data_IF_698122658855
#
_entry.id   IF_698122658855
#
_cell.length_a   1.000
_cell.length_b   1.000
_cell.length_c   1.000
_cell.angle_alpha   90.00
_cell.angle_beta   90.00
_cell.angle_gamma   90.00
#
_symmetry.space_group_name_H-M   'P 1'
#
loop_
_entity.id
_entity.type
_entity.pdbx_description
1 polymer ?
#
# COMPACT_ATOMS: atom_id res chain seq x y z
N UNK A 1 -0.80 2.90 2.97
CA UNK A 1 -0.52 1.48 3.00
C UNK A 1 0.86 0.94 2.50
N UNK A 2 1.00 1.34 0.90
CA UNK A 2 1.91 1.26 -0.04
C UNK A 2 3.39 1.87 0.43
N UNK A 3 3.05 3.25 0.32
CA UNK A 3 4.72 3.58 1.41
C UNK A 3 4.74 3.16 2.47
N UNK A 4 3.95 2.79 3.19
CA UNK A 4 4.71 2.15 4.98
C UNK A 4 5.30 0.78 4.46
N UNK A 5 4.57 -0.19 3.34
CA UNK A 5 4.98 -1.86 3.06
C UNK A 5 6.42 -1.23 2.46
N UNK A 6 6.62 -0.48 1.68
CA UNK A 6 7.82 0.08 0.72
C UNK A 6 8.77 0.39 1.74
N UNK A 7 8.65 1.61 2.89
CA UNK A 7 9.88 1.95 3.79
C UNK A 7 10.30 0.60 4.53
N UNK A 8 9.58 -0.20 4.86
CA UNK A 8 9.72 -1.73 5.61
C UNK A 8 10.14 -2.32 5.12
N UNK A 9 9.92 -2.62 3.68
CA UNK A 9 10.25 -4.16 3.02
C UNK A 9 11.63 -3.43 2.50
N UNK A 10 11.75 -2.31 1.55
CA UNK A 10 13.22 -1.92 1.45
C UNK A 10 14.28 -1.77 2.23
N UNK A 11 13.98 -1.10 3.74
CA UNK A 11 15.10 -1.33 4.74
C UNK A 11 15.46 -2.46 4.88
N UNK A 12 14.19 -3.38 5.57
CA UNK A 12 14.67 -4.70 5.90
C UNK A 12 15.59 -5.85 4.72
N UNK A 13 15.05 -4.97 3.27
CA UNK A 13 16.07 -6.34 2.35
C UNK A 13 17.41 -5.80 2.26
N UNK A 14 17.27 -4.30 3.00
CA UNK A 14 18.64 -3.75 2.51
C UNK A 14 19.88 -3.83 3.91
N UNK A 15 19.22 -4.47 4.39
CA UNK A 15 20.06 -5.12 5.64
C UNK A 15 20.62 -6.62 5.18
N UNK A 16 22.09 -6.62 5.16
CA UNK A 16 22.81 -8.03 4.33
C UNK A 16 22.48 -8.79 5.69
N UNK A 17 22.44 -10.25 4.90
CA UNK A 17 21.69 -11.36 5.88
C UNK A 17 23.13 -12.34 5.44
N UNK A 18 24.34 -12.32 6.34
CA UNK A 18 25.32 -12.93 6.63
C UNK A 18 25.52 -14.32 7.27
N UNK A 19 26.15 -15.35 6.66
CA UNK A 19 26.13 -16.68 7.57
C UNK A 19 27.04 -16.20 8.36
N UNK A 20 27.61 -16.95 9.10
CA UNK A 20 28.42 -17.35 9.87
C UNK A 20 28.32 -18.66 11.02
N UNK A 21 29.95 -19.26 10.63
CA UNK A 21 30.33 -20.67 11.24
C UNK A 21 30.68 -20.37 12.27
N UNK A 22 30.48 -20.93 13.70
CA UNK A 22 30.95 -20.86 15.10
C UNK A 22 31.91 -21.79 15.28
N UNK A 23 32.85 -21.11 15.89
CA UNK A 23 33.94 -21.59 15.93
C UNK A 23 34.06 -22.30 17.74
N UNK A 24 34.89 -23.20 17.91
CA UNK A 24 35.22 -23.91 19.22
C UNK A 24 35.07 -22.76 20.39
N UNK A 25 35.78 -22.04 20.16
CA UNK A 25 36.27 -20.54 21.05
C UNK A 25 35.35 -19.96 21.23
N UNK A 26 34.01 -20.29 20.68
CA UNK A 26 32.69 -18.82 20.62
C UNK A 26 32.90 -17.68 19.11
N UNK A 27 33.97 -18.10 18.66
CA UNK A 27 34.28 -16.73 17.90
C UNK A 27 33.30 -17.60 16.51
N UNK A 28 33.16 -16.21 15.98
CA UNK A 28 32.15 -15.87 14.16
C UNK A 28 33.01 -15.77 12.82
N UNK A 29 32.66 -16.60 12.28
CA UNK A 29 33.86 -16.64 10.90
C UNK A 29 32.60 -16.29 9.98
N UNK A 30 32.61 -15.42 8.57
CA UNK A 30 31.98 -15.47 7.82
C UNK A 30 31.70 -17.12 7.12
N UNK A 31 30.91 -17.40 6.42
CA UNK A 31 30.74 -19.15 6.05
C UNK A 31 30.89 -18.44 4.81
N UNK A 32 31.58 -17.90 3.93
CA UNK A 32 31.48 -17.19 2.55
C UNK A 32 31.47 -18.65 1.66
N UNK A 33 32.19 -20.18 1.94
CA UNK A 33 32.43 -21.19 1.38
C UNK A 33 31.04 -22.13 1.68
N UNK A 34 30.05 -21.51 2.36
CA UNK A 34 28.94 -22.00 2.37
C UNK A 34 27.87 -22.14 1.33
N UNK A 35 26.80 -22.18 0.79
CA UNK A 35 26.00 -22.27 -0.74
C UNK A 35 25.08 -21.52 0.15
N UNK A 36 24.57 -21.50 1.18
CA UNK A 36 23.37 -20.67 1.90
C UNK A 36 23.93 -19.62 2.15
N UNK A 37 25.12 -19.07 2.02
CA UNK A 37 25.88 -17.66 2.30
C UNK A 37 25.75 -16.95 1.02
N UNK A 38 25.65 -17.50 -0.48
CA UNK A 38 25.38 -16.68 -1.85
C UNK A 38 23.79 -16.18 -1.85
N UNK A 39 22.99 -17.48 -1.83
CA UNK A 39 21.57 -17.22 -1.48
C UNK A 39 20.72 -16.48 -1.02
N UNK A 40 21.16 -16.22 0.33
CA UNK A 40 20.86 -15.21 1.80
C UNK A 40 21.59 -14.18 1.23
N UNK A 41 22.85 -13.70 0.56
CA UNK A 41 23.45 -12.76 0.53
C UNK A 41 23.74 -11.60 -1.05
N UNK A 42 23.94 -12.76 -1.85
CA UNK A 42 23.82 -12.30 -3.05
C UNK A 42 22.84 -12.36 -3.95
N UNK A 43 22.58 -13.75 -4.50
CA UNK A 43 21.67 -14.31 -5.06
C UNK A 43 20.61 -15.21 -4.87
N UNK A 44 19.42 -15.08 -4.62
CA UNK A 44 18.52 -16.10 -4.16
C UNK A 44 18.50 -17.08 -5.01
N UNK A 45 18.20 -16.49 -6.28
CA UNK A 45 18.08 -17.39 -7.46
C UNK A 45 17.98 -16.96 -9.16
N UNK A 46 18.48 -17.79 -9.90
CA UNK A 46 18.86 -17.31 -11.60
C UNK A 46 18.08 -15.61 -11.93
N UNK A 47 17.09 -15.62 -11.37
CA UNK A 47 16.32 -14.32 -11.82
C UNK A 47 16.33 -13.22 -10.55
N UNK A 48 16.72 -13.62 -9.45
CA UNK A 48 16.50 -12.47 -8.49
C UNK A 48 17.51 -12.27 -7.68
N UNK A 49 18.25 -11.35 -6.97
CA UNK A 49 19.17 -10.87 -6.49
C UNK A 49 18.57 -11.25 -4.80
N UNK A 50 19.73 -11.59 -4.02
CA UNK A 50 19.17 -11.87 -2.54
C UNK A 50 18.25 -10.64 -2.02
N UNK A 51 18.22 -9.12 -2.26
CA UNK A 51 18.04 -8.20 -2.08
C UNK A 51 16.47 -8.32 -2.34
N UNK A 52 16.27 -8.30 -3.64
CA UNK A 52 15.04 -8.43 -4.11
C UNK A 52 13.69 -9.17 -3.50
N UNK A 53 14.60 -10.54 -3.23
CA UNK A 53 13.72 -11.90 -3.03
C UNK A 53 13.67 -11.26 -1.64
N UNK A 54 14.29 -11.04 -0.66
CA UNK A 54 14.02 -10.51 0.74
C UNK A 54 12.52 -9.58 0.67
N UNK A 55 12.86 -8.03 0.10
CA UNK A 55 11.81 -7.46 -0.20
C UNK A 55 10.29 -8.07 -0.97
N UNK A 56 10.00 -8.43 -1.87
CA UNK A 56 9.19 -9.65 -1.81
C UNK A 56 8.58 -9.96 -0.62
N UNK A 57 9.55 -10.75 -0.25
CA UNK A 57 9.12 -11.61 0.47
C UNK A 57 8.40 -10.84 1.92
N UNK A 58 9.37 -9.87 2.29
CA UNK A 58 9.04 -8.94 3.67
C UNK A 58 7.60 -8.39 2.85
N UNK A 59 7.38 -7.66 1.64
CA UNK A 59 5.76 -6.66 1.23
C UNK A 59 4.88 -7.89 1.08
N UNK A 60 5.13 -9.71 0.91
CA UNK A 60 4.22 -10.48 1.54
C UNK A 60 3.47 -10.66 2.58
N UNK A 61 4.63 -10.38 4.10
CA UNK A 61 4.28 -10.56 5.16
C UNK A 61 3.62 -9.52 5.56
N UNK A 62 3.49 -8.23 5.17
CA UNK A 62 3.04 -7.06 5.24
C UNK A 62 1.66 -6.92 4.71
N UNK A 63 1.73 -7.42 3.27
CA UNK A 63 0.36 -7.36 2.41
C UNK A 63 -0.84 -8.93 2.90
N UNK A 64 -0.16 -9.53 3.22
CA UNK A 64 -1.19 -10.85 3.40
C UNK A 64 -0.79 -11.83 4.56
N UNK A 65 -0.18 -11.13 5.47
CA UNK A 65 0.35 -11.75 6.93
C UNK A 65 1.62 -13.20 6.86
N UNK A 66 1.66 -13.42 5.85
CA UNK A 66 2.32 -14.94 5.44
C UNK A 66 2.95 -14.44 3.63
N UNK A 67 4.47 -15.18 3.68
CA UNK A 67 5.40 -15.08 2.68
C UNK A 67 5.86 -16.78 2.71
N UNK A 68 6.20 -17.04 1.43
CA UNK A 68 6.10 -18.21 0.88
C UNK A 68 7.62 -18.59 -0.11
N UNK A 69 8.77 -19.40 0.30
CA UNK A 69 9.86 -19.48 -1.01
C UNK A 69 9.80 -21.07 -1.08
N UNK A 70 9.71 -21.30 -2.15
CA UNK A 70 10.95 -22.76 -2.12
C UNK A 70 11.90 -22.86 -2.86
N UNK A 71 12.76 -23.93 -1.61
CA UNK A 71 14.02 -24.05 -1.53
C UNK A 71 13.72 -25.51 -2.51
N UNK A 72 14.90 -24.91 -3.19
CA UNK A 72 15.57 -25.65 -4.61
C UNK A 72 17.31 -26.48 -3.58
N UNK A 73 16.98 -27.58 -3.44
CA UNK A 73 18.56 -28.44 -3.29
C UNK A 73 19.12 -28.95 -4.19
N UNK A 74 20.74 -28.79 -3.89
CA UNK A 74 21.43 -29.63 -4.68
C UNK A 74 21.21 -31.17 -4.21
N UNK A 75 22.18 -31.99 -4.78
CA UNK A 75 22.16 -33.08 -4.49
C UNK A 75 22.84 -33.81 -2.87
N UNK A 76 23.76 -32.64 -2.81
CA UNK A 76 23.86 -32.87 -0.89
C UNK A 76 22.98 -32.39 -0.36
N UNK A 77 21.92 -32.19 -0.69
CA UNK A 77 21.00 -31.94 0.01
C UNK A 77 20.89 -30.50 0.97
N UNK A 78 22.29 -30.01 0.24
CA UNK A 78 22.00 -28.09 0.68
C UNK A 78 21.12 -27.74 0.03
N UNK A 79 20.76 -26.35 0.48
CA UNK A 79 19.99 -25.10 -0.31
C UNK A 79 20.71 -24.56 -1.28
N UNK A 80 20.24 -24.26 -2.62
CA UNK A 80 20.82 -23.77 -3.78
C UNK A 80 20.70 -22.54 -4.04
N UNK A 81 19.27 -22.36 -4.04
CA UNK A 81 17.73 -21.56 -4.74
C UNK A 81 17.02 -21.19 -3.99
N UNK A 82 16.49 -19.92 -3.79
CA UNK A 82 15.36 -19.18 -2.71
C UNK A 82 14.31 -18.71 -4.23
N UNK A 83 13.13 -19.40 -4.21
CA UNK A 83 12.31 -18.99 -5.28
C UNK A 83 11.10 -18.43 -4.61
N UNK A 84 11.27 -17.22 -4.17
CA UNK A 84 9.47 -16.45 -3.87
C UNK A 84 8.50 -16.99 -4.60
N UNK A 85 7.36 -17.25 -3.65
CA UNK A 85 5.81 -18.01 -4.15
C UNK A 85 5.08 -16.78 -3.93
N UNK A 86 4.09 -16.65 -5.10
CA UNK A 86 3.04 -15.64 -4.90
C UNK A 86 1.85 -16.25 -3.69
N UNK A 87 2.02 -15.80 -2.43
CA UNK A 87 1.08 -15.83 -1.55
C UNK A 87 -0.29 -16.18 -1.63
N UNK A 88 -0.81 -15.22 -2.39
CA UNK A 88 -2.37 -15.34 -3.13
C UNK A 88 -2.73 -16.91 -3.92
N UNK A 89 -1.46 -17.67 -4.02
CA UNK A 89 -1.32 -18.94 -5.05
C UNK A 89 -0.99 -20.35 -4.11
N UNK A 90 -0.62 -19.56 -3.06
CA UNK A 90 -0.28 -21.22 -1.85
C UNK A 90 -1.31 -21.38 -1.04
N UNK A 91 -1.66 -22.49 -0.88
CA UNK A 91 -3.16 -23.27 -0.25
C UNK A 91 -2.10 -23.89 0.87
N UNK A 92 -2.16 -23.52 2.62
CA UNK A 92 -1.30 -24.44 3.33
C UNK A 92 -2.78 -25.45 3.84
N UNK A 93 -1.93 -26.29 4.14
CA UNK A 93 -2.97 -27.70 4.78
C UNK A 93 -2.15 -28.55 5.89
N UNK A 94 -2.98 -28.99 6.78
CA UNK A 94 -2.36 -29.50 8.07
C UNK A 94 -2.97 -31.19 7.48
N UNK A 95 -2.03 -31.70 7.53
CA UNK A 95 -2.00 -33.73 7.51
C UNK A 95 -2.09 -34.02 8.34
N UNK A 96 -2.10 -35.72 8.51
CA UNK A 96 -1.28 -36.34 9.56
C UNK A 96 -0.18 -36.74 9.40
N UNK A 97 0.63 -36.10 8.53
CA UNK A 97 1.89 -36.24 8.40
C UNK A 97 2.89 -34.80 8.26
N UNK A 98 2.12 -33.84 8.87
CA UNK A 98 2.72 -32.74 8.71
C UNK A 98 1.89 -31.57 8.29
N UNK A 99 2.81 -30.42 7.88
CA UNK A 99 2.04 -29.58 6.80
C UNK A 99 2.76 -29.83 5.58
N UNK A 100 1.70 -29.25 4.03
CA UNK A 100 1.56 -29.28 3.03
C UNK A 100 1.35 -27.84 2.68
N UNK A 101 1.89 -27.52 1.27
CA UNK A 101 2.12 -26.71 0.97
C UNK A 101 1.11 -26.66 -0.79
N UNK A 102 0.35 -26.07 -0.94
CA UNK A 102 -0.31 -26.68 -2.55
C UNK A 102 -0.37 -25.16 -3.42
N UNK A 103 0.79 -25.08 -4.18
CA UNK A 103 1.40 -24.16 -5.03
C UNK A 103 0.61 -24.07 -6.37
N UNK A 104 -0.32 -23.43 -6.61
CA UNK A 104 -0.88 -23.19 -8.06
C UNK A 104 -0.35 -21.96 -9.25
N UNK A 105 0.22 -22.06 -9.95
CA UNK A 105 0.87 -21.31 -10.89
C UNK A 105 0.15 -21.85 -12.92
N UNK A 106 -0.59 -21.15 -13.10
CA UNK A 106 -0.49 -20.94 -14.37
C UNK A 106 -1.44 -22.50 -14.49
N UNK A 107 -2.32 -22.19 -13.64
CA UNK A 107 -3.66 -23.87 -13.70
C UNK A 107 -3.23 -25.25 -13.11
N UNK A 108 -1.54 -25.61 -12.79
CA UNK A 108 -0.49 -26.03 -12.65
C UNK A 108 -0.41 -25.90 -10.95
N UNK A 109 -1.34 -27.32 -10.05
CA UNK A 109 -1.37 -27.36 -8.97
C UNK A 109 0.41 -28.51 -8.65
N UNK A 110 0.96 -27.69 -7.71
CA UNK A 110 2.37 -28.33 -6.94
C UNK A 110 2.12 -28.60 -5.35
N UNK A 111 1.80 -29.46 -4.98
CA UNK A 111 2.48 -30.07 -3.88
C UNK A 111 4.41 -30.18 -3.25
N UNK A 112 4.20 -29.36 -2.08
CA UNK A 112 5.42 -28.89 -1.66
C UNK A 112 5.40 -29.35 -0.51
N UNK A 113 6.15 -30.29 0.35
CA UNK A 113 6.38 -30.69 1.63
C UNK A 113 6.89 -29.63 2.59
N UNK A 114 6.83 -29.54 3.74
CA UNK A 114 7.13 -28.48 4.48
C UNK A 114 8.91 -28.38 5.01
N UNK A 115 9.55 -29.35 4.14
CA UNK A 115 11.65 -29.23 3.97
C UNK A 115 11.54 -28.63 2.86
N UNK A 116 10.80 -28.33 1.73
CA UNK A 116 10.51 -27.66 0.41
C UNK A 116 10.56 -25.75 0.53
N UNK A 117 9.70 -25.44 1.68
CA UNK A 117 9.04 -24.26 1.51
C UNK A 117 9.80 -23.74 2.88
N UNK A 118 10.06 -22.16 2.61
CA UNK A 118 10.53 -21.24 3.73
C UNK A 118 8.96 -20.90 3.93
N UNK A 119 8.69 -20.75 5.10
CA UNK A 119 7.54 -20.06 5.34
C UNK A 119 8.02 -18.76 6.21
N UNK A 120 7.56 -17.78 5.88
CA UNK A 120 7.57 -16.22 6.86
C UNK A 120 6.51 -15.74 7.39
N UNK A 121 6.15 -15.34 8.56
CA UNK A 121 4.50 -15.39 8.75
C UNK A 121 4.82 -13.74 10.27
N UNK A 122 3.61 -12.79 9.56
CA UNK A 122 3.10 -11.98 10.88
C UNK A 122 3.36 -12.84 11.83
N UNK A 123 2.08 -11.98 12.84
CA UNK A 123 1.85 -12.72 13.82
C UNK A 123 0.94 -13.76 14.15
N UNK A 124 1.18 -14.90 14.37
CA UNK A 124 0.26 -16.16 14.04
C UNK A 124 -0.89 -15.94 14.24
N UNK A 125 -1.61 -16.47 13.62
CA UNK A 125 -3.34 -16.49 13.66
C UNK A 125 -3.90 -17.59 14.78
N UNK A 126 -5.33 -18.23 15.13
CA UNK A 126 -5.67 -18.83 15.69
C UNK A 126 -5.48 -20.55 15.74
N UNK A 127 -5.09 -20.61 14.34
CA UNK A 127 -4.77 -22.11 14.02
C UNK A 127 -3.48 -22.34 14.01
N UNK A 128 -2.51 -21.28 14.52
CA UNK A 128 -1.41 -21.51 14.99
C UNK A 128 0.12 -21.84 13.68
N UNK A 129 -0.50 -21.40 12.37
CA UNK A 129 -0.11 -22.15 11.24
C UNK A 129 0.44 -20.75 9.83
N UNK A 130 -1.40 -19.58 10.03
CA UNK A 130 -0.96 -18.96 9.28
C UNK A 130 -0.50 -17.46 9.87
N UNK A 131 -0.40 -16.83 9.45
CA UNK A 131 0.06 -15.02 9.59
C UNK A 131 -0.86 -14.37 9.50
N UNK A 132 -0.98 -13.66 10.30
CA UNK A 132 -2.60 -12.63 10.18
C UNK A 132 -1.79 -11.90 9.78
N UNK A 133 -2.85 -11.40 8.27
CA UNK A 133 -2.20 -9.75 7.61
C UNK A 133 -2.64 -8.94 8.20
N UNK A 134 -1.76 -7.96 8.32
CA UNK A 134 -2.13 -6.44 9.05
C UNK A 134 -2.85 -5.73 8.55
N UNK A 135 -3.37 -5.99 7.17
CA UNK A 135 -4.77 -5.41 6.59
C UNK A 135 -5.65 -6.10 6.86
N UNK A 136 -5.71 -7.13 7.38
CA UNK A 136 -7.35 -7.71 7.19
C UNK A 136 -7.39 -7.53 8.66
N UNK A 137 -6.50 -7.55 9.92
CA UNK A 137 -6.47 -7.29 11.00
C UNK A 137 -7.28 -5.73 11.56
N UNK A 138 -6.55 -4.44 10.63
CA UNK A 138 -7.58 -3.46 10.70
C UNK A 138 -8.14 -3.21 9.80
N UNK A 139 -8.90 -3.84 9.07
CA UNK A 139 -9.81 -3.72 7.88
C UNK A 139 -10.68 -2.45 8.02
N UNK A 140 -11.51 -2.24 9.09
CA UNK A 140 -12.07 -0.94 9.05
C UNK A 140 -11.38 0.32 8.78
N UNK A 141 -10.28 0.43 9.71
CA UNK A 141 -9.32 1.65 9.13
C UNK A 141 -9.54 1.86 7.43
N UNK A 142 -8.70 1.17 6.81
CA UNK A 142 -8.84 0.82 5.22
C UNK A 142 -10.10 1.14 4.76
N UNK A 143 -10.78 0.20 4.98
CA UNK A 143 -12.19 0.69 4.48
C UNK A 143 -12.63 2.07 4.86
N UNK A 144 -12.53 2.47 5.66
CA UNK A 144 -12.91 3.95 5.71
C UNK A 144 -12.13 4.78 5.39
N UNK A 145 -10.79 4.76 5.29
CA UNK A 145 -9.57 5.48 3.90
C UNK A 145 -9.85 5.32 2.75
N UNK A 146 -10.73 4.28 1.69
CA UNK A 146 -11.10 4.08 0.72
C UNK A 146 -12.33 4.98 0.53
N UNK A 147 -13.26 4.78 1.43
CA UNK A 147 -14.52 5.78 1.46
C UNK A 147 -14.29 7.16 1.72
N UNK A 148 -13.76 7.66 2.18
CA UNK A 148 -12.79 9.29 1.78
C UNK A 148 -12.55 9.77 0.94
N UNK A 149 -11.82 8.73 0.17
CA UNK A 149 -11.07 8.83 -1.21
C UNK A 149 -12.09 8.72 -2.08
N UNK A 150 -13.01 8.13 -1.88
CA UNK A 150 -14.27 7.56 -2.89
C UNK A 150 -14.70 8.94 -3.15
N UNK A 151 -15.29 9.58 -1.70
CA UNK A 151 -16.25 10.97 -1.66
C UNK A 151 -15.23 11.87 -2.34
N UNK A 152 -14.38 12.42 -1.99
CA UNK A 152 -13.37 13.26 -2.20
C UNK A 152 -13.37 13.08 -4.00
N UNK A 153 -12.98 12.32 -4.91
CA UNK A 153 -13.18 11.76 -5.95
C UNK A 153 -14.41 11.71 -6.44
N UNK A 154 -15.61 11.55 -6.21
CA UNK A 154 -17.26 12.42 -6.78
C UNK A 154 -17.21 13.25 -5.99
N UNK A 155 -16.87 14.33 -5.20
CA UNK A 155 -16.87 15.71 -5.04
C UNK A 155 -16.15 16.42 -6.07
N UNK A 156 -14.67 16.16 -6.50
CA UNK A 156 -13.92 16.53 -7.59
C UNK A 156 -14.45 16.17 -9.21
N UNK A 157 -14.93 14.75 -9.27
CA UNK A 157 -15.46 14.50 -10.29
C UNK A 157 -16.86 14.84 -10.91
N UNK A 158 -17.57 15.22 -10.06
CA UNK A 158 -18.77 15.60 -10.35
C UNK A 158 -19.37 16.84 -9.96
N UNK A 159 -18.42 17.92 -10.07
CA UNK A 159 -17.98 19.33 -10.13
C UNK A 159 -18.93 19.84 -9.41
N UNK A 160 -19.69 19.84 -8.45
CA UNK A 160 -21.08 19.82 -7.59
C UNK A 160 -20.80 20.55 -6.86
N UNK A 161 -19.73 21.59 -6.68
CA UNK A 161 -19.19 22.93 -5.66
C UNK A 161 -19.11 23.74 -6.88
N UNK A 162 -20.75 24.45 -6.31
CA UNK A 162 -21.25 25.84 -6.52
C UNK A 162 -19.60 26.61 -6.11
N UNK A 163 -18.92 27.02 -6.81
CA UNK A 163 -17.63 28.04 -6.63
C UNK A 163 -18.71 29.52 -5.95
N UNK A 164 -19.87 29.73 -6.17
CA UNK A 164 -20.20 30.94 -5.55
C UNK A 164 -22.05 30.76 -7.00
N UNK A 165 -22.81 32.27 -6.34
CA UNK A 165 -24.14 31.93 -6.36
C UNK A 165 -24.26 33.60 -6.86
N UNK A 166 -24.82 33.49 -8.05
CA UNK A 166 -24.99 34.96 -8.81
C UNK A 166 -26.68 35.21 -8.60
N UNK A 167 -26.86 36.02 -7.49
CA UNK A 167 -27.94 36.83 -7.04
C UNK A 167 -28.49 37.75 -8.22
N UNK A 168 -29.87 37.67 -8.59
CA UNK A 168 -30.17 39.04 -9.08
C UNK A 168 -31.42 39.25 -8.70
N UNK A 169 -31.81 41.01 -8.67
CA UNK A 169 -32.68 41.68 -7.82
C UNK A 169 -34.15 41.40 -8.29
N UNK A 170 -34.49 40.64 -9.90
CA UNK A 170 -35.69 40.24 -10.03
C UNK A 170 -35.70 38.81 -10.39
N UNK A 171 -36.90 38.38 -11.20
CA UNK A 171 -37.06 36.90 -11.27
C UNK A 171 -36.49 36.68 -12.90
N UNK A 172 -35.24 36.20 -13.50
CA UNK A 172 -35.13 35.96 -15.00
C UNK A 172 -36.01 35.06 -15.57
N UNK A 173 -36.78 35.08 -16.86
CA UNK A 173 -36.85 34.03 -17.29
C UNK A 173 -35.92 32.68 -17.78
N UNK A 174 -36.50 31.68 -18.44
CA UNK A 174 -35.89 30.75 -18.10
C UNK A 174 -34.60 30.96 -19.45
N UNK A 175 -34.56 31.45 -20.26
CA UNK A 175 -33.98 31.65 -21.35
C UNK A 175 -33.06 32.32 -21.45
N UNK A 176 -33.14 33.59 -20.19
CA UNK A 176 -32.12 34.59 -20.06
C UNK A 176 -31.23 33.82 -18.99
N UNK A 177 -31.54 33.00 -18.10
CA UNK A 177 -31.10 32.27 -17.02
C UNK A 177 -29.90 31.01 -17.75
N UNK A 178 -30.62 30.77 -19.05
CA UNK A 178 -29.44 29.69 -19.39
C UNK A 178 -28.87 30.68 -20.29
N UNK A 179 -28.59 31.48 -20.69
CA UNK A 179 -27.59 32.45 -21.72
C UNK A 179 -26.71 33.07 -20.56
N UNK A 180 -27.04 33.65 -19.70
CA UNK A 180 -26.28 33.87 -18.23
C UNK A 180 -25.29 32.72 -17.89
N UNK A 181 -26.12 31.74 -17.49
CA UNK A 181 -25.09 30.10 -17.11
C UNK A 181 -23.93 30.46 -18.55
N UNK A 182 -24.15 30.10 -19.33
CA UNK A 182 -23.57 29.52 -20.11
C UNK A 182 -22.44 30.91 -20.79
N UNK A 183 -22.59 32.02 -20.70
CA UNK A 183 -21.75 33.04 -20.90
C UNK A 183 -20.91 32.95 -19.33
N UNK A 184 -21.58 32.87 -18.02
CA UNK A 184 -20.62 33.00 -16.90
C UNK A 184 -19.35 31.91 -17.04
N UNK A 185 -20.20 30.65 -17.86
CA UNK A 185 -19.35 29.25 -17.53
C UNK A 185 -17.96 29.85 -18.81
N UNK A 186 -18.27 30.48 -19.54
CA UNK A 186 -17.12 30.34 -20.78
C UNK A 186 -16.22 31.77 -20.51
N UNK A 187 -16.47 32.48 -19.37
CA UNK A 187 -15.54 33.54 -19.26
C UNK A 187 -14.83 33.16 -18.39
N UNK A 188 -15.66 32.46 -17.02
CA UNK A 188 -15.05 31.81 -15.44
C UNK A 188 -15.25 30.70 -15.39
N UNK A 189 -15.28 29.87 -16.28
CA UNK A 189 -14.91 28.33 -16.42
C UNK A 189 -13.70 27.82 -16.70
N UNK A 190 -12.72 27.33 -15.96
CA UNK A 190 -11.48 26.35 -16.62
C UNK A 190 -10.14 27.53 -15.67
N UNK A 191 -8.91 26.42 -15.58
CA UNK A 191 -8.08 26.44 -15.41
C UNK A 191 -7.34 27.83 -15.96
N UNK A 192 -7.77 27.76 -17.38
CA UNK A 192 -6.92 29.73 -18.26
C UNK A 192 -8.03 30.71 -17.67
N UNK A 193 -9.17 30.99 -17.38
CA UNK A 193 -9.30 31.62 -16.67
C UNK A 193 -9.84 32.57 -15.39
N UNK A 194 -8.48 31.45 -14.54
CA UNK A 194 -8.52 31.65 -12.87
C UNK A 194 -7.83 33.36 -13.19
N UNK A 195 -8.40 33.82 -11.96
CA UNK A 195 -7.60 35.12 -11.72
C UNK A 195 -8.75 36.19 -12.62
N UNK A 196 -9.17 36.31 -13.37
CA UNK A 196 -10.15 37.30 -14.46
C UNK A 196 -10.79 38.02 -13.37
N UNK A 197 -11.04 38.91 -13.50
CA UNK A 197 -12.13 40.47 -12.60
C UNK A 197 -13.19 40.50 -13.49
N UNK A 198 -14.23 40.08 -12.37
CA UNK A 198 -15.77 39.92 -13.28
C UNK A 198 -16.40 41.21 -13.13
N UNK A 199 -17.07 41.70 -14.14
CA UNK A 199 -17.43 42.78 -14.02
C UNK A 199 -19.63 42.63 -14.09
N UNK A 200 -20.10 42.90 -12.70
CA UNK A 200 -21.26 42.31 -12.48
C UNK A 200 -22.25 43.97 -12.51
N UNK A 201 -23.35 43.33 -13.40
CA UNK A 201 -24.23 44.69 -13.83
C UNK A 201 -25.44 44.20 -13.30
N UNK A 202 -26.56 45.92 -13.60
CA UNK A 202 -27.94 45.13 -13.26
C UNK A 202 -28.29 45.22 -11.70
N UNK A 203 -27.49 45.32 -10.80
CA UNK A 203 -27.34 45.03 -9.26
C UNK A 203 -26.97 43.24 -9.37
N UNK A 204 -26.05 42.36 -9.90
CA UNK A 204 -26.48 41.14 -9.67
C UNK A 204 -24.99 40.95 -8.69
N UNK A 205 -25.46 40.48 -7.60
CA UNK A 205 -24.27 40.18 -6.64
C UNK A 205 -23.74 38.27 -6.78
N UNK A 206 -22.26 38.64 -6.89
CA UNK A 206 -21.98 37.62 -6.71
C UNK A 206 -21.53 37.40 -5.07
N UNK A 207 -22.08 35.88 -4.37
CA UNK A 207 -21.94 35.49 -3.46
C UNK A 207 -20.71 34.04 -3.46
N UNK A 208 -19.45 34.77 -3.20
CA UNK A 208 -18.94 33.18 -3.04
C UNK A 208 -19.04 32.01 -2.00
N UNK A 209 -18.94 30.91 -2.08
CA UNK A 209 -19.67 29.90 -1.27
C UNK A 209 -18.20 29.59 -1.02
N UNK A 210 -17.40 30.01 0.56
CA UNK A 210 -16.43 29.26 0.85
C UNK A 210 -16.35 27.82 1.26
N UNK A 211 -15.48 27.20 1.75
CA UNK A 211 -15.01 26.00 2.09
C UNK A 211 -16.02 25.78 3.30
N UNK A 212 -16.93 24.73 2.98
CA UNK A 212 -17.67 24.13 4.20
C UNK A 212 -17.04 23.71 5.12
N UNK A 213 -17.88 23.73 6.43
CA UNK A 213 -17.66 23.28 7.73
C UNK A 213 -17.23 21.50 7.53
N UNK A 214 -17.90 21.21 6.69
CA UNK A 214 -17.90 19.34 6.52
C UNK A 214 -16.54 19.48 5.24
N UNK A 215 -16.27 20.38 4.56
CA UNK A 215 -14.94 20.30 3.52
C UNK A 215 -13.29 20.66 4.41
N UNK A 216 -13.67 20.80 5.12
CA UNK A 216 -12.54 21.38 6.56
C UNK A 216 -12.77 19.88 7.50
N UNK A 217 -13.66 19.11 7.94
CA UNK A 217 -14.00 17.98 8.32
C UNK A 217 -13.60 16.48 7.85
N UNK A 218 -13.52 16.92 6.30
CA UNK A 218 -13.32 15.70 5.49
C UNK A 218 -11.75 16.04 5.23
N UNK A 219 -11.10 17.18 5.23
CA UNK A 219 -9.62 17.55 5.16
C UNK A 219 -8.71 16.92 6.43
N UNK A 220 -9.58 16.60 7.45
CA UNK A 220 -8.88 16.50 9.13
C UNK A 220 -8.81 15.22 8.84
N UNK A 221 -10.10 14.49 8.21
CA UNK A 221 -10.25 12.89 8.50
C UNK A 221 -9.52 11.84 7.65
N UNK A 222 -9.45 12.94 6.32
CA UNK A 222 -8.57 12.00 5.76
C UNK A 222 -6.76 12.58 6.38
N UNK A 223 -5.94 13.42 6.74
CA UNK A 223 -4.96 13.44 7.73
C UNK A 223 -4.87 12.65 8.80
N UNK A 224 -6.15 12.58 9.41
CA UNK A 224 -6.03 11.22 10.58
C UNK A 224 -5.77 9.65 10.29
N UNK A 225 -6.40 9.41 8.97
CA UNK A 225 -6.29 8.26 7.88
C UNK A 225 -5.05 8.08 7.57
N UNK A 226 -3.98 9.03 7.44
CA UNK A 226 -2.95 8.73 7.20
C UNK A 226 -2.36 8.05 7.94
N UNK A 227 -2.39 9.30 9.52
CA UNK A 227 -1.71 8.94 10.88
C UNK A 227 -2.18 7.25 11.30
N UNK A 228 -3.34 7.11 11.26
CA UNK A 228 -4.08 5.85 11.36
C UNK A 228 -3.49 4.79 10.94
N UNK A 229 -3.24 4.22 9.61
CA UNK A 229 -2.21 3.69 8.47
C UNK A 229 -1.03 3.58 8.83
N UNK A 230 -0.14 4.52 8.76
CA UNK A 230 1.20 4.81 9.79
C UNK A 230 1.28 4.00 10.78
N UNK A 231 0.83 3.65 12.00
CA UNK A 231 0.49 3.43 13.39
C UNK A 231 -0.02 2.23 12.96
N UNK A 232 -0.64 1.44 11.57
CA UNK A 232 -0.96 -0.26 12.17
C UNK A 232 0.29 -0.38 11.59
N UNK A 233 1.34 0.11 10.54
CA UNK A 233 2.48 -0.53 9.62
C UNK A 233 3.71 0.09 11.20
N UNK A 234 3.18 0.85 12.02
CA UNK A 234 4.29 1.33 12.89
C UNK A 234 5.74 1.93 12.50
N UNK A 235 5.00 2.74 11.24
CA UNK A 235 5.95 3.69 10.70
C UNK A 235 5.95 5.26 11.08
N UNK A 236 6.94 5.63 11.42
CA UNK A 236 6.48 7.42 11.58
C UNK A 236 6.17 7.65 10.77
N UNK A 237 4.77 8.50 10.14
CA UNK A 237 4.63 9.47 9.23
C UNK A 237 5.20 10.20 8.72
N UNK A 238 6.82 10.76 9.44
CA UNK A 238 8.00 11.06 8.62
C UNK A 238 8.36 10.47 7.57
N UNK A 239 8.32 9.40 7.63
CA UNK A 239 8.75 8.32 6.97
C UNK A 239 8.11 7.88 5.81
N UNK A 240 6.98 8.44 5.63
CA UNK A 240 6.31 8.35 4.79
C UNK A 240 5.71 9.36 4.07
N UNK A 241 6.54 10.20 4.42
CA UNK A 241 6.80 11.50 3.71
C UNK A 241 5.88 12.92 4.47
N UNK A 242 5.22 12.40 5.11
CA UNK A 242 4.08 13.53 6.00
C UNK A 242 4.68 14.53 7.14
N UNK A 243 4.97 15.28 6.59
CA UNK A 243 6.21 16.44 7.54
C UNK A 243 4.99 17.08 8.55
N UNK A 244 4.06 17.15 8.77
CA UNK A 244 2.86 17.77 9.31
C UNK A 244 3.19 17.97 10.89
N UNK A 245 3.44 17.18 11.54
CA UNK A 245 3.82 17.06 12.86
C UNK A 245 5.74 16.47 12.81
N UNK A 246 6.36 16.79 11.65
CA UNK A 246 7.96 16.38 12.21
C UNK A 246 8.57 17.65 12.53
N UNK A 247 9.09 18.03 14.00
CA UNK A 247 9.93 19.01 14.09
C UNK A 247 11.29 18.92 13.67
#
# INVERSE_FOLDING_TARGET
VYACVQAIAETTASLPLILFRRGEDGDRERATDHPLYRVLHDQANPEQTALEAREYMQAGVLLRGNAFARLVRGYDGQVRELWPLNPDNVTVQRTSSGLVYDYTKDGVLTRLLAHEVLHLRHRLGDDGVMGVSPIAAARGVVELAQAENEHGRNTFTNGAKLLGVLKFPGRLKPEQRQAIATSWSSQHAGGSNSGRTAILEEGVDFQALSMTLEDAEWIAARQFSVEEVARLFRVPPTVIGDLRNGN
#
